data_IF_546357335380
#
_entry.id   IF_546357335380
#
_cell.length_a   1.000
_cell.length_b   1.000
_cell.length_c   1.000
_cell.angle_alpha   90.00
_cell.angle_beta   90.00
_cell.angle_gamma   90.00
#
_symmetry.space_group_name_H-M   'P 1'
#
loop_
_entity.id
_entity.type
_entity.pdbx_description
1 polymer ?
#
# COMPACT_ATOMS: atom_id res chain seq x y z
N UNK A 1 -1.92 -16.41 26.77
CA UNK A 1 -0.44 -15.16 25.90
C UNK A 1 -0.82 -15.76 24.29
N UNK A 2 -2.09 -15.77 23.73
CA UNK A 2 -2.27 -16.05 22.54
C UNK A 2 -3.38 -14.35 21.70
N UNK A 3 -2.07 -13.84 21.65
CA UNK A 3 -1.94 -12.59 21.08
C UNK A 3 -2.11 -11.96 19.34
N UNK A 4 -1.63 -13.56 18.64
CA UNK A 4 -1.15 -12.85 17.54
C UNK A 4 -2.95 -13.51 16.35
N UNK A 5 -3.25 -12.26 15.21
CA UNK A 5 -4.92 -12.41 14.48
C UNK A 5 -3.90 -13.50 13.65
N UNK A 6 -5.04 -14.55 13.09
CA UNK A 6 -5.28 -15.55 12.57
C UNK A 6 -4.16 -14.93 10.81
N UNK A 7 -3.85 -15.74 10.00
CA UNK A 7 -3.15 -15.15 8.80
C UNK A 7 -3.87 -15.26 7.98
N UNK A 8 -5.22 -15.47 7.97
CA UNK A 8 -5.86 -15.66 7.06
C UNK A 8 -7.51 -14.02 7.68
N UNK A 9 -6.92 -13.55 8.59
CA UNK A 9 -7.97 -12.59 8.46
C UNK A 9 -8.19 -11.37 7.95
N UNK A 10 -7.12 -10.89 6.63
CA UNK A 10 -7.75 -9.76 5.76
C UNK A 10 -8.70 -10.56 5.20
N UNK A 11 -9.99 -10.09 5.02
CA UNK A 11 -10.71 -10.78 4.01
C UNK A 11 -10.75 -10.28 2.72
N UNK A 12 -10.54 -11.06 1.74
CA UNK A 12 -10.73 -11.07 0.11
C UNK A 12 -11.32 -9.75 0.03
N UNK A 13 -10.74 -8.93 -0.70
CA UNK A 13 -11.20 -7.86 -1.27
C UNK A 13 -12.52 -8.26 -2.42
N UNK A 14 -14.16 -8.24 -1.97
CA UNK A 14 -14.85 -8.76 -2.59
C UNK A 14 -14.53 -8.38 -3.98
N UNK A 15 -15.04 -9.36 -5.09
CA UNK A 15 -14.66 -9.48 -6.56
C UNK A 15 -15.72 -8.45 -6.70
N UNK A 16 -15.73 -6.65 -6.42
CA UNK A 16 -16.76 -5.68 -7.21
C UNK A 16 -16.04 -5.31 -8.44
N UNK A 17 -16.43 -4.21 -9.80
CA UNK A 17 -16.24 -4.02 -10.42
C UNK A 17 -15.20 -2.81 -10.40
N UNK A 18 -14.87 -2.45 -9.21
CA UNK A 18 -14.25 -1.79 -8.75
C UNK A 18 -13.02 -1.29 -7.96
N UNK A 19 -11.86 -1.59 -8.08
CA UNK A 19 -11.05 -1.33 -6.51
C UNK A 19 -10.98 0.17 -5.95
N UNK A 20 -11.55 0.32 -4.75
CA UNK A 20 -11.92 1.87 -4.09
C UNK A 20 -10.68 2.83 -4.72
N UNK A 21 -10.80 3.88 -5.22
CA UNK A 21 -9.70 4.72 -5.38
C UNK A 21 -10.08 5.58 -4.39
N UNK A 22 -9.41 6.74 -3.62
CA UNK A 22 -9.31 8.08 -2.83
C UNK A 22 -10.81 8.44 -3.07
N UNK A 23 -11.53 8.19 -3.85
CA UNK A 23 -12.74 9.23 -3.79
C UNK A 23 -14.08 8.58 -3.80
N UNK A 24 -13.91 7.54 -3.32
CA UNK A 24 -15.24 6.32 -2.80
C UNK A 24 -14.90 6.14 -1.31
N UNK A 25 -13.61 6.18 -0.65
CA UNK A 25 -14.00 6.19 1.02
C UNK A 25 -14.12 7.80 1.34
N UNK A 26 -15.49 7.58 2.14
CA UNK A 26 -15.54 8.97 3.27
C UNK A 26 -14.37 9.50 3.88
N UNK A 27 -13.77 8.75 4.39
CA UNK A 27 -13.09 9.05 5.81
C UNK A 27 -11.76 9.99 4.91
N UNK A 28 -10.99 9.30 3.72
CA UNK A 28 -10.34 10.02 2.84
C UNK A 28 -10.91 10.71 1.80
N UNK A 29 -12.05 11.20 1.54
CA UNK A 29 -12.71 12.33 0.76
C UNK A 29 -12.75 13.64 2.02
N UNK A 30 -13.06 12.94 3.34
CA UNK A 30 -12.86 14.42 4.24
C UNK A 30 -11.94 14.81 4.34
N UNK A 31 -10.45 14.47 4.37
CA UNK A 31 -9.34 14.76 4.53
C UNK A 31 -9.13 15.77 3.38
N UNK A 32 -9.29 14.87 2.18
CA UNK A 32 -8.75 15.81 0.87
C UNK A 32 -9.39 17.16 0.69
N UNK A 33 -10.72 17.23 1.34
CA UNK A 33 -11.58 18.06 1.48
C UNK A 33 -11.01 19.48 2.35
N UNK A 34 -11.28 19.02 3.93
CA UNK A 34 -11.29 19.87 5.05
C UNK A 34 -9.82 20.05 4.54
N UNK A 35 -8.26 19.21 4.34
CA UNK A 35 -7.32 19.67 4.81
C UNK A 35 -6.93 19.19 6.27
N UNK A 36 -7.89 18.88 7.05
CA UNK A 36 -7.51 18.59 8.43
C UNK A 36 -6.76 17.33 8.04
N UNK A 37 -5.94 17.22 9.44
CA UNK A 37 -5.06 16.18 10.16
C UNK A 37 -5.25 15.65 11.09
N UNK A 38 -7.09 16.06 12.30
CA UNK A 38 -6.99 15.64 13.16
C UNK A 38 -7.69 14.37 13.16
N UNK A 39 -8.01 13.56 13.89
CA UNK A 39 -8.11 12.03 14.19
C UNK A 39 -10.24 12.35 13.68
N UNK A 40 -10.63 11.27 12.93
CA UNK A 40 -11.94 11.90 12.73
C UNK A 40 -13.01 10.40 12.48
N UNK A 41 -13.70 10.05 12.97
CA UNK A 41 -15.07 9.01 12.84
C UNK A 41 -16.08 8.92 11.45
N UNK A 42 -16.25 8.19 11.02
CA UNK A 42 -16.37 8.06 9.48
C UNK A 42 -18.18 8.57 10.02
N UNK A 43 -18.57 8.18 11.11
CA UNK A 43 -20.17 8.67 11.68
C UNK A 43 -20.23 9.85 11.91
N UNK A 44 -18.77 10.45 11.52
CA UNK A 44 -19.15 12.35 11.50
C UNK A 44 -18.77 12.54 10.93
N UNK A 45 -18.89 12.27 9.35
CA UNK A 45 -18.07 12.92 8.54
C UNK A 45 -19.07 13.32 7.67
N UNK A 46 -19.60 14.66 7.55
CA UNK A 46 -20.71 15.46 7.00
C UNK A 46 -21.55 15.02 5.58
N UNK A 47 -22.69 14.59 5.61
CA UNK A 47 -23.31 14.65 4.56
C UNK A 47 -22.83 15.58 3.19
N UNK A 48 -22.41 16.56 3.17
CA UNK A 48 -22.31 17.45 2.36
C UNK A 48 -21.01 16.75 1.42
N UNK A 49 -20.04 16.39 2.01
CA UNK A 49 -18.66 15.81 1.85
C UNK A 49 -18.79 14.47 1.43
N UNK A 50 -19.65 13.17 1.87
CA UNK A 50 -19.78 12.19 1.64
C UNK A 50 -21.16 11.88 2.08
N UNK A 51 -22.10 12.08 0.65
CA UNK A 51 -23.78 11.47 0.66
C UNK A 51 -23.80 10.38 1.24
N UNK A 52 -25.18 9.96 1.11
CA UNK A 52 -25.81 8.42 1.78
C UNK A 52 -25.69 7.92 1.03
N UNK A 53 -25.70 8.39 -0.54
CA UNK A 53 -25.35 6.67 -1.59
C UNK A 53 -23.70 6.58 -1.21
N UNK A 54 -22.82 7.28 -0.78
CA UNK A 54 -21.25 7.13 -0.76
C UNK A 54 -21.14 6.18 0.50
N UNK A 55 -22.01 6.66 1.85
CA UNK A 55 -21.73 6.07 2.92
C UNK A 55 -22.38 4.50 2.42
N UNK A 56 -23.68 4.28 2.41
CA UNK A 56 -23.96 3.27 2.23
C UNK A 56 -23.40 2.44 1.48
N UNK A 57 -22.49 2.54 0.33
CA UNK A 57 -21.79 2.27 -0.55
C UNK A 57 -20.75 1.46 0.18
N UNK A 58 -19.70 2.53 0.43
CA UNK A 58 -18.84 1.88 1.25
C UNK A 58 -19.20 1.14 2.56
N UNK A 59 -20.15 1.28 3.33
CA UNK A 59 -20.58 0.68 4.13
C UNK A 59 -21.28 -1.28 3.90
N UNK A 60 -21.60 -1.12 2.51
CA UNK A 60 -22.48 -2.51 2.22
C UNK A 60 -20.66 -3.22 1.95
N UNK A 61 -19.52 -2.48 1.47
CA UNK A 61 -18.58 -3.17 1.11
C UNK A 61 -17.50 -3.88 2.47
N UNK A 62 -17.94 -3.04 3.52
CA UNK A 62 -16.97 -3.30 4.58
C UNK A 62 -17.40 -4.20 5.51
N UNK A 63 -18.98 -3.76 5.42
CA UNK A 63 -19.93 -4.68 6.74
C UNK A 63 -19.45 -6.02 6.72
N UNK A 64 -19.71 -7.04 5.34
CA UNK A 64 -19.26 -8.39 5.69
C UNK A 64 -17.74 -8.53 6.25
N UNK A 65 -17.05 -7.79 6.28
CA UNK A 65 -15.58 -7.56 6.96
C UNK A 65 -15.31 -7.54 8.29
N UNK A 66 -16.50 -7.19 8.81
CA UNK A 66 -16.98 -7.14 11.03
C UNK A 66 -16.76 -5.59 10.62
N UNK A 67 -16.50 -4.89 9.49
CA UNK A 67 -16.32 -4.02 9.73
C UNK A 67 -17.50 -2.45 9.69
N UNK A 68 -17.61 -2.06 11.04
CA UNK A 68 -18.96 -1.40 11.03
C UNK A 68 -18.87 0.34 11.47
N UNK A 69 -17.66 0.54 12.25
CA UNK A 69 -17.53 1.76 12.63
C UNK A 69 -16.01 2.17 12.61
N UNK A 70 -15.72 3.17 12.03
CA UNK A 70 -14.06 3.06 11.62
C UNK A 70 -13.71 4.49 12.27
N UNK A 71 -12.62 4.91 12.69
CA UNK A 71 -11.93 6.23 13.22
C UNK A 71 -10.48 6.22 12.62
N UNK A 72 -10.44 7.00 11.84
CA UNK A 72 -8.86 7.16 10.87
C UNK A 72 -8.02 8.60 12.03
N UNK A 73 -6.71 8.18 12.16
CA UNK A 73 -5.81 8.68 12.99
C UNK A 73 -4.72 9.03 11.68
N UNK A 74 -5.11 9.96 11.16
CA UNK A 74 -3.76 10.32 10.37
C UNK A 74 -2.25 10.70 10.88
N UNK A 75 -1.33 10.24 10.10
CA UNK A 75 0.14 10.87 10.41
C UNK A 75 0.77 12.27 10.14
N UNK A 76 0.79 13.33 11.04
CA UNK A 76 1.36 14.12 10.57
C UNK A 76 2.93 14.28 10.36
N UNK A 77 2.84 13.62 8.43
CA UNK A 77 4.27 13.81 7.93
C UNK A 77 3.93 15.04 6.63
N UNK A 78 5.46 15.50 6.88
CA UNK A 78 5.84 16.29 5.56
C UNK A 78 5.70 15.24 4.30
N UNK A 79 5.20 16.71 2.96
CA UNK A 79 4.80 16.13 1.91
C UNK A 79 3.19 15.62 1.57
N UNK A 80 3.49 14.85 0.00
CA UNK A 80 2.40 14.85 -1.03
C UNK A 80 1.81 13.73 -0.23
N UNK A 81 2.23 12.64 0.49
CA UNK A 81 1.88 11.05 0.38
C UNK A 81 0.85 11.43 2.02
N UNK A 82 -0.61 11.53 1.95
CA UNK A 82 -0.95 11.42 3.34
C UNK A 82 -1.31 10.10 3.99
N UNK A 83 -0.98 9.56 4.82
CA UNK A 83 -1.07 8.19 5.65
C UNK A 83 -1.83 8.30 7.10
N UNK A 84 -2.18 7.04 7.18
CA UNK A 84 -3.59 7.07 8.63
C UNK A 84 -3.60 5.55 8.74
N UNK A 85 -3.55 5.87 10.49
CA UNK A 85 -3.93 4.59 10.93
C UNK A 85 -5.73 4.35 10.81
N UNK A 86 -6.15 3.66 10.42
CA UNK A 86 -7.48 3.23 10.87
C UNK A 86 -7.69 2.21 11.68
N UNK A 87 -8.37 2.34 12.39
CA UNK A 87 -9.49 1.98 13.47
C UNK A 87 -10.64 1.20 13.07
N UNK A 88 -11.16 -0.21 12.93
CA UNK A 88 -12.57 -0.46 12.81
C UNK A 88 -12.87 -1.65 14.06
N UNK A 89 -14.35 -1.19 13.85
CA UNK A 89 -14.42 -2.52 15.18
C UNK A 89 -16.49 -3.13 14.48
N UNK A 90 -17.02 -4.01 14.70
CA UNK A 90 -18.36 -4.21 14.61
C UNK A 90 -19.82 -3.27 15.31
N UNK A 91 -19.23 -3.27 16.48
CA UNK A 91 -20.48 -3.44 17.78
C UNK A 91 -20.48 -1.91 18.35
N UNK A 92 -19.42 -0.96 17.89
CA UNK A 92 -20.36 0.42 18.63
C UNK A 92 -19.35 1.36 17.54
N UNK A 93 -19.86 2.55 17.72
CA UNK A 93 -19.84 3.91 17.67
C UNK A 93 -18.54 4.54 18.28
N UNK A 94 -17.52 4.95 17.82
CA UNK A 94 -16.15 6.25 18.77
C UNK A 94 -16.74 6.63 18.98
N UNK A 95 -16.48 7.51 20.50
CA UNK A 95 -17.38 8.31 21.11
C UNK A 95 -16.12 9.08 21.59
N UNK A 96 -16.25 10.69 22.04
CA UNK A 96 -15.77 11.77 22.39
C UNK A 96 -13.84 10.94 23.31
N UNK A 97 -14.33 10.42 24.38
CA UNK A 97 -13.34 10.08 25.06
C UNK A 97 -12.40 9.48 24.08
N UNK A 98 -12.88 8.46 23.31
CA UNK A 98 -12.10 7.72 22.47
C UNK A 98 -11.23 8.35 20.94
N UNK A 99 -12.01 9.51 20.49
CA UNK A 99 -11.73 10.55 19.90
C UNK A 99 -10.46 11.43 20.77
N UNK A 100 -10.54 11.91 21.67
CA UNK A 100 -9.72 12.21 22.72
C UNK A 100 -8.22 11.45 23.03
N UNK A 101 -8.74 10.22 23.19
CA UNK A 101 -7.49 9.71 23.01
C UNK A 101 -6.61 9.26 21.89
N UNK A 102 -7.25 8.95 20.48
CA UNK A 102 -6.62 9.16 19.43
C UNK A 102 -5.78 10.63 18.93
N UNK A 103 -6.35 11.75 19.50
CA UNK A 103 -6.03 12.93 19.32
C UNK A 103 -4.52 12.93 20.05
N UNK A 104 -4.75 12.23 21.16
CA UNK A 104 -3.36 12.28 22.24
C UNK A 104 -2.69 11.17 21.76
N UNK A 105 -2.98 10.13 20.89
CA UNK A 105 -1.94 8.78 20.45
C UNK A 105 -1.03 9.02 18.68
N UNK A 106 -1.98 10.21 18.14
CA UNK A 106 -1.15 10.78 17.23
C UNK A 106 -0.18 11.07 17.47
N UNK A 107 0.44 12.37 17.62
CA UNK A 107 1.81 12.63 17.95
C UNK A 107 2.98 11.44 17.79
N UNK A 108 2.44 10.49 19.20
CA UNK A 108 3.49 9.23 19.19
C UNK A 108 3.58 8.43 17.87
N UNK A 109 2.15 8.18 17.48
CA UNK A 109 2.09 7.20 15.86
C UNK A 109 2.80 7.79 14.94
N UNK A 110 3.06 9.19 15.20
CA UNK A 110 3.46 10.21 13.79
C UNK A 110 5.13 9.54 14.08
N UNK A 111 5.59 9.87 15.18
CA UNK A 111 7.12 10.04 16.03
C UNK A 111 7.56 8.35 15.90
N UNK A 112 7.06 7.53 15.94
CA UNK A 112 6.82 5.82 16.15
C UNK A 112 6.93 5.61 14.19
N UNK A 113 6.18 6.05 13.54
CA UNK A 113 6.25 5.79 12.26
C UNK A 113 7.44 6.41 11.57
N UNK A 114 7.90 7.84 11.76
CA UNK A 114 9.08 8.34 11.62
C UNK A 114 10.01 7.59 12.29
N UNK A 115 10.03 7.17 12.83
CA UNK A 115 10.93 6.21 13.52
C UNK A 115 11.85 4.94 12.61
N UNK A 116 10.24 3.97 12.45
CA UNK A 116 10.64 3.15 11.79
C UNK A 116 10.82 3.42 10.00
N UNK A 117 10.22 4.37 9.82
CA UNK A 117 10.50 4.59 8.59
C UNK A 117 11.99 4.87 7.93
N UNK A 118 12.27 5.91 9.22
CA UNK A 118 13.73 6.38 8.67
C UNK A 118 14.96 4.90 8.98
N UNK A 119 14.39 4.00 9.49
CA UNK A 119 15.28 2.59 9.45
C UNK A 119 15.55 1.97 7.58
N UNK A 120 13.84 2.30 7.14
CA UNK A 120 13.07 2.25 6.06
C UNK A 120 13.79 3.16 4.84
N UNK A 121 13.70 3.98 5.29
CA UNK A 121 14.96 5.15 4.28
C UNK A 121 16.09 4.95 4.10
N UNK A 122 16.77 4.43 4.84
CA UNK A 122 18.28 3.96 5.05
C UNK A 122 18.21 2.66 3.74
N UNK A 123 17.30 2.00 3.93
CA UNK A 123 17.15 1.32 2.87
C UNK A 123 16.48 1.50 1.70
N UNK A 124 16.45 2.76 1.56
CA UNK A 124 15.92 3.41 0.06
C UNK A 124 16.81 3.93 -0.42
N UNK A 125 17.19 4.38 0.38
CA UNK A 125 18.55 5.02 0.11
C UNK A 125 19.69 4.21 -0.66
N UNK A 126 19.23 3.01 -0.08
CA UNK A 126 20.48 1.37 -0.85
C UNK A 126 19.57 1.08 -1.88
N UNK A 127 18.21 1.61 -2.54
CA UNK A 127 17.78 1.47 -3.34
C UNK A 127 18.45 2.22 -4.93
N UNK A 128 18.67 1.39 -6.03
CA UNK A 128 19.44 2.29 -7.15
C UNK A 128 18.93 3.28 -7.97
N UNK A 129 17.99 3.88 -7.10
CA UNK A 129 17.34 4.99 -8.34
C UNK A 129 16.53 4.47 -9.40
N UNK A 130 16.04 3.29 -9.60
CA UNK A 130 15.26 2.80 -10.58
C UNK A 130 14.21 3.14 -10.63
N UNK A 131 13.64 3.64 -12.47
CA UNK A 131 12.12 3.93 -12.44
C UNK A 131 11.46 3.39 -12.69
N UNK A 132 9.97 3.56 -12.57
CA UNK A 132 8.81 2.68 -13.04
C UNK A 132 8.91 1.86 -13.73
N UNK A 133 9.06 2.17 -14.75
CA UNK A 133 9.58 0.99 -16.23
C UNK A 133 10.94 0.06 -16.25
N UNK A 134 11.89 0.99 -15.48
CA UNK A 134 13.14 -0.15 -14.93
C UNK A 134 12.74 -1.26 -14.24
N UNK A 135 12.02 -0.85 -13.11
CA UNK A 135 11.81 -2.22 -12.06
C UNK A 135 10.74 -2.91 -12.92
N UNK A 136 9.68 -2.81 -13.51
CA UNK A 136 8.97 -3.44 -14.57
C UNK A 136 9.92 -4.04 -15.45
N UNK A 137 10.90 -3.55 -16.06
CA UNK A 137 11.61 -4.30 -16.49
C UNK A 137 12.60 -5.89 -15.72
N UNK A 138 12.91 -5.25 -14.57
CA UNK A 138 13.41 -6.06 -13.50
C UNK A 138 12.52 -7.35 -13.14
N UNK A 139 11.74 -7.00 -12.86
CA UNK A 139 11.01 -8.12 -12.39
C UNK A 139 10.63 -9.37 -13.41
N UNK A 140 10.54 -8.92 -14.95
CA UNK A 140 10.18 -9.43 -15.89
C UNK A 140 11.67 -10.51 -16.70
N UNK A 141 12.40 -9.51 -15.60
CA UNK A 141 13.95 -10.41 -16.10
C UNK A 141 14.33 -11.60 -15.02
N UNK A 142 13.50 -11.01 -13.89
CA UNK A 142 13.71 -11.87 -12.69
C UNK A 142 12.88 -13.23 -12.89
N UNK A 143 11.92 -13.32 -13.86
CA UNK A 143 11.13 -14.24 -14.41
C UNK A 143 11.58 -15.21 -15.30
N UNK A 144 13.16 -14.42 -15.94
CA UNK A 144 13.17 -15.73 -17.15
C UNK A 144 13.45 -15.02 -18.50
N UNK A 145 12.17 -13.81 -18.52
CA UNK A 145 12.44 -13.19 -19.92
C UNK A 145 13.73 -12.70 -20.78
N UNK A 146 13.65 -13.07 -21.94
CA UNK A 146 14.58 -12.24 -22.43
C UNK A 146 14.30 -10.91 -23.33
N UNK A 147 15.45 -9.81 -23.66
CA UNK A 147 14.51 -8.88 -24.09
C UNK A 147 14.37 -8.79 -25.08
N UNK A 148 14.37 -9.68 -26.35
CA UNK A 148 13.21 -10.01 -26.88
C UNK A 148 11.76 -10.14 -26.62
N UNK A 149 11.51 -10.96 -25.64
CA UNK A 149 10.17 -10.67 -25.01
C UNK A 149 9.99 -9.48 -24.12
N UNK A 150 10.84 -8.77 -23.55
CA UNK A 150 10.45 -7.92 -22.84
C UNK A 150 10.10 -7.01 -23.97
N UNK A 151 10.74 -6.50 -25.22
CA UNK A 151 10.10 -5.92 -26.27
C UNK A 151 8.90 -6.39 -26.74
N UNK A 152 8.67 -7.31 -26.90
CA UNK A 152 7.00 -7.50 -27.21
C UNK A 152 5.92 -7.11 -26.00
N UNK A 153 6.30 -7.60 -24.33
CA UNK A 153 5.61 -7.79 -23.53
C UNK A 153 5.22 -5.91 -23.42
N UNK A 154 6.29 -5.28 -23.44
CA UNK A 154 6.07 -3.23 -23.32
C UNK A 154 5.93 -3.09 -24.84
N UNK A 155 5.43 -3.55 -25.60
CA UNK A 155 5.20 -3.03 -27.38
C UNK A 155 6.54 -2.08 -27.78
N UNK A 156 8.02 -2.35 -27.82
CA UNK A 156 8.90 -1.96 -28.12
C UNK A 156 10.01 -2.37 -28.85
N UNK A 157 11.08 -1.77 -29.36
CA UNK A 157 12.05 -2.21 -30.13
C UNK A 157 12.94 -3.16 -29.04
N UNK A 158 13.24 -4.47 -29.47
CA UNK A 158 14.52 -5.33 -28.51
C UNK A 158 15.44 -4.44 -28.37
N UNK A 159 16.07 -3.35 -29.14
CA UNK A 159 16.66 -2.74 -28.50
C UNK A 159 16.81 -1.74 -27.58
N UNK A 160 15.31 -1.43 -27.83
CA UNK A 160 14.72 -0.25 -26.28
C UNK A 160 14.84 -1.24 -25.16
N UNK A 161 14.40 -2.52 -25.44
CA UNK A 161 14.44 -2.98 -24.25
C UNK A 161 16.05 -3.56 -23.53
N UNK A 162 16.88 -3.39 -24.07
CA UNK A 162 18.46 -3.91 -24.52
C UNK A 162 18.67 -2.74 -23.26
N UNK A 163 18.43 -1.14 -24.16
CA UNK A 163 18.63 0.03 -23.24
C UNK A 163 18.43 -0.17 -21.74
N UNK A 164 17.19 -0.54 -21.50
CA UNK A 164 16.68 -0.60 -20.34
C UNK A 164 17.44 -1.18 -19.29
N UNK A 165 18.00 -2.66 -20.04
CA UNK A 165 18.62 -3.52 -19.19
C UNK A 165 20.16 -2.86 -18.96
N UNK A 166 20.71 -2.24 -19.81
CA UNK A 166 22.02 -1.19 -19.42
C UNK A 166 21.31 -0.19 -18.52
N UNK A 167 20.57 0.46 -18.58
CA UNK A 167 20.22 1.50 -17.66
C UNK A 167 20.25 0.89 -16.49
N UNK A 168 19.41 -0.39 -16.43
CA UNK A 168 19.50 -0.82 -14.66
C UNK A 168 20.48 -1.56 -14.26
N UNK A 169 21.21 -2.17 -15.34
CA UNK A 169 22.81 -2.75 -14.65
C UNK A 169 23.55 -1.55 -14.28
N UNK A 170 23.79 -0.44 -14.98
CA UNK A 170 24.53 0.65 -14.33
C UNK A 170 24.14 1.53 -13.20
N UNK A 171 22.85 1.52 -12.97
CA UNK A 171 22.01 1.96 -11.77
C UNK A 171 22.17 0.69 -10.64
N UNK A 172 22.05 -0.58 -10.90
CA UNK A 172 22.76 -1.63 -9.80
C UNK A 172 23.82 -1.95 -9.61
N UNK A 173 24.67 -1.28 -10.45
CA UNK A 173 26.26 -1.49 -10.08
C UNK A 173 26.74 -3.15 -10.44
N UNK A 174 26.14 -3.76 -11.31
CA UNK A 174 26.35 -4.77 -11.82
C UNK A 174 26.70 -5.17 -13.14
N UNK A 175 27.52 -5.86 -13.68
CA UNK A 175 28.03 -6.30 -14.95
C UNK A 175 27.36 -7.15 -15.55
N UNK A 176 26.34 -8.31 -15.50
CA UNK A 176 25.52 -8.73 -15.59
C UNK A 176 24.25 -9.18 -15.23
N UNK A 177 23.52 -10.22 -15.98
CA UNK A 177 21.79 -10.52 -15.94
C UNK A 177 21.55 -10.84 -14.13
N UNK A 178 22.46 -12.09 -14.22
CA UNK A 178 22.61 -13.08 -13.18
C UNK A 178 22.56 -12.11 -11.73
N UNK A 179 23.67 -11.40 -11.76
CA UNK A 179 24.23 -10.53 -10.67
C UNK A 179 22.91 -8.95 -10.44
N UNK A 180 22.18 -8.79 -11.71
CA UNK A 180 21.38 -7.97 -11.58
C UNK A 180 19.95 -8.84 -11.04
N UNK A 181 19.60 -10.09 -11.12
CA UNK A 181 18.52 -10.62 -10.58
C UNK A 181 19.14 -11.08 -8.97
N UNK A 182 20.08 -11.34 -8.90
CA UNK A 182 20.42 -11.42 -6.89
C UNK A 182 20.59 -10.38 -6.37
N UNK A 183 20.85 -9.30 -6.92
CA UNK A 183 21.06 -8.06 -6.42
C UNK A 183 19.75 -7.37 -6.37
N UNK A 184 18.77 -7.26 -7.16
CA UNK A 184 17.55 -7.06 -6.96
C UNK A 184 16.76 -7.90 -6.39
N UNK A 185 16.95 -9.16 -5.79
CA UNK A 185 16.35 -10.06 -4.92
C UNK A 185 16.55 -9.09 -3.61
N UNK A 186 18.20 -9.43 -2.81
CA UNK A 186 18.82 -9.13 -1.86
C UNK A 186 18.05 -7.93 -1.43
N UNK A 187 17.44 -6.88 -2.82
CA UNK A 187 17.02 -5.66 -1.95
C UNK A 187 15.70 -5.58 -2.44
N UNK A 188 14.76 -6.44 -2.50
CA UNK A 188 13.50 -6.72 -2.62
C UNK A 188 12.65 -6.02 -3.27
N UNK A 189 13.22 -5.86 -4.57
CA UNK A 189 12.68 -5.22 -5.48
C UNK A 189 11.96 -6.32 -6.27
N UNK A 190 12.35 -7.39 -6.57
CA UNK A 190 11.49 -8.78 -7.51
C UNK A 190 10.53 -8.89 -6.15
N UNK A 191 9.05 -8.68 -7.11
CA UNK A 191 7.81 -9.51 -6.31
C UNK A 191 8.38 -10.64 -5.72
N UNK A 192 7.97 -10.69 -4.56
CA UNK A 192 8.20 -11.99 -3.69
C UNK A 192 7.14 -12.94 -4.45
N UNK A 193 7.41 -14.35 -5.14
CA UNK A 193 6.46 -15.09 -5.63
C UNK A 193 5.82 -15.22 -4.34
N UNK A 194 4.36 -14.80 -4.70
CA UNK A 194 3.22 -15.57 -3.55
C UNK A 194 3.72 -17.05 -3.18
N UNK A 195 4.10 -17.42 -2.37
CA UNK A 195 4.36 -18.72 -1.82
C UNK A 195 2.55 -19.28 -1.74
N UNK A 196 2.33 -20.00 -3.20
CA UNK A 196 1.12 -20.68 -2.75
C UNK A 196 1.13 -21.84 -2.27
N UNK A 197 0.58 -21.62 -1.17
CA UNK A 197 0.65 -23.22 -0.20
C UNK A 197 -0.05 -24.19 -0.75
N UNK A 198 0.04 -25.05 -1.90
CA UNK A 198 -0.83 -26.31 -2.49
C UNK A 198 -1.76 -26.76 -1.63
N UNK A 199 -2.89 -26.33 -1.60
CA UNK A 199 -4.01 -27.07 -0.81
C UNK A 199 -4.01 -28.20 -0.75
N UNK A 200 -3.28 -29.19 0.16
CA UNK A 200 -2.93 -30.63 0.29
C UNK A 200 -4.54 -30.63 1.04
N UNK A 201 -4.93 -32.09 0.28
CA UNK A 201 -6.67 -32.64 0.41
C UNK A 201 -6.07 -33.31 1.28
N UNK A 202 -6.94 -33.66 2.36
CA UNK A 202 -7.15 -34.97 3.35
C UNK A 202 -8.88 -34.93 3.29
#
# INVERSE_FOLDING_TARGET
MEGCWPGDYLPKLPPGPRIPDATWQPLLRWYAVSGLSGPQSLARVPSQVADWHMQSAWQDLVKPMGINYQLAIPLLLDGPVHRAYLLARPDREFNEDELTLAMALQPMLTGLYRQLSWASEDKAADRPGLTQRELAVLELLGQGLTATSLGHHFNISPRTAQKHLEHIYRKLDVGDRLMAVQKAARLGLLGQPLVVVPNGRI
#
